data_IF_608561099103
#
_entry.id   IF_608561099103
#
_cell.length_a   1.000
_cell.length_b   1.000
_cell.length_c   1.000
_cell.angle_alpha   90.00
_cell.angle_beta   90.00
_cell.angle_gamma   90.00
#
_symmetry.space_group_name_H-M   'P 1'
#
loop_
_entity.id
_entity.type
_entity.pdbx_description
1 polymer ?
#
# COMPACT_ATOMS: atom_id res chain seq x y z
N UNK A 1 -24.91 13.21 -12.61
CA UNK A 1 -23.97 12.61 -11.46
C UNK A 1 -23.01 11.96 -12.21
N UNK A 2 -21.38 11.96 -12.10
CA UNK A 2 -20.20 10.85 -12.84
C UNK A 2 -19.95 10.01 -11.63
N UNK A 3 -20.41 8.45 -12.72
CA UNK A 3 -20.31 7.27 -11.35
C UNK A 3 -18.90 7.54 -11.74
N UNK A 4 -18.48 7.50 -10.49
CA UNK A 4 -17.20 6.93 -10.05
C UNK A 4 -17.18 5.52 -9.93
N UNK A 5 -16.25 4.74 -10.72
CA UNK A 5 -15.95 3.38 -11.18
C UNK A 5 -14.41 3.12 -10.40
N UNK A 6 -14.49 2.89 -9.06
CA UNK A 6 -13.10 2.66 -8.95
C UNK A 6 -12.81 1.47 -8.64
N UNK A 7 -11.31 1.13 -9.51
CA UNK A 7 -11.29 -0.28 -9.97
C UNK A 7 -10.63 -0.81 -8.14
N UNK A 8 -11.41 -0.67 -7.38
CA UNK A 8 -10.89 -1.48 -6.11
C UNK A 8 -9.61 -2.55 -5.91
N UNK A 9 -10.25 -3.83 -6.76
CA UNK A 9 -9.33 -4.76 -7.31
C UNK A 9 -7.80 -4.49 -7.07
N UNK A 10 -7.69 -3.20 -8.58
CA UNK A 10 -6.62 -3.23 -9.14
C UNK A 10 -5.91 -2.09 -7.88
N UNK A 11 -6.23 -1.06 -7.06
CA UNK A 11 -5.72 -0.37 -6.01
C UNK A 11 -5.11 -1.57 -5.23
N UNK A 12 -5.80 -2.77 -4.37
CA UNK A 12 -5.53 -2.84 -3.83
C UNK A 12 -4.25 -4.43 -4.26
N UNK A 13 -4.34 -4.89 -5.90
CA UNK A 13 -3.05 -5.37 -6.23
C UNK A 13 -2.38 -4.41 -6.16
N UNK A 14 -2.10 -3.69 -6.79
CA UNK A 14 -1.17 -2.48 -6.60
C UNK A 14 -0.26 -2.19 -5.42
N UNK A 15 -0.99 -2.17 -4.30
CA UNK A 15 -0.13 -1.96 -3.10
C UNK A 15 0.17 -3.57 -2.72
N UNK A 16 -0.03 -4.31 -3.02
CA UNK A 16 0.12 -6.14 -3.30
C UNK A 16 1.76 -5.77 -3.95
N UNK A 17 1.68 -5.65 -4.95
CA UNK A 17 2.93 -5.37 -5.83
C UNK A 17 4.23 -4.49 -5.06
N UNK A 18 3.69 -3.27 -4.95
CA UNK A 18 4.44 -2.65 -4.33
C UNK A 18 4.94 -2.97 -2.77
N UNK A 19 4.23 -4.04 -1.82
CA UNK A 19 4.70 -4.35 -1.34
C UNK A 19 5.91 -5.18 -1.14
N UNK A 20 5.71 -6.12 -2.50
CA UNK A 20 6.61 -7.43 -2.81
C UNK A 20 7.82 -6.33 -3.43
N UNK A 21 7.79 -5.57 -3.98
CA UNK A 21 8.76 -4.20 -4.41
C UNK A 21 9.92 -4.50 -2.98
N UNK A 22 9.21 -3.64 -2.00
CA UNK A 22 10.14 -3.41 -1.03
C UNK A 22 10.99 -4.99 0.15
N UNK A 23 10.14 -5.91 -0.16
CA UNK A 23 10.55 -7.23 0.14
C UNK A 23 11.64 -8.05 -0.63
N UNK A 24 11.69 -7.53 -1.80
CA UNK A 24 12.86 -8.38 -2.88
C UNK A 24 13.90 -6.94 -2.79
N UNK A 25 13.55 -5.89 -2.72
CA UNK A 25 15.01 -5.04 -2.61
C UNK A 25 16.23 -5.07 -1.84
N UNK A 26 15.86 -5.54 0.19
CA UNK A 26 16.74 -6.25 0.34
C UNK A 26 17.46 -7.44 -0.09
N UNK A 27 18.18 -7.28 -1.25
CA UNK A 27 18.83 -8.51 -1.85
C UNK A 27 20.09 -8.79 -1.11
N UNK A 28 20.33 -9.84 -1.21
CA UNK A 28 21.46 -10.39 0.14
C UNK A 28 22.94 -9.52 -0.86
N UNK A 29 23.91 -8.92 -0.03
CA UNK A 29 25.18 -8.42 -0.40
C UNK A 29 25.93 -9.61 -1.99
N UNK A 30 26.64 -8.53 -2.88
CA UNK A 30 26.72 -9.07 -4.00
C UNK A 30 28.39 -9.93 -3.76
N UNK A 31 28.65 -9.81 -2.55
CA UNK A 31 29.78 -10.67 -2.30
C UNK A 31 31.37 -10.46 -2.75
N UNK A 32 31.29 -9.19 -3.02
CA UNK A 32 31.73 -8.24 -3.72
C UNK A 32 33.32 -7.62 -2.53
N UNK A 33 34.34 -8.11 -2.54
CA UNK A 33 35.96 -7.96 -1.95
C UNK A 33 36.11 -6.99 -2.41
N UNK A 34 36.62 -5.73 -2.09
CA UNK A 34 37.28 -4.68 -2.72
C UNK A 34 39.16 -4.92 -2.33
N UNK A 35 39.55 -6.15 -1.58
CA UNK A 35 40.74 -6.33 -1.54
C UNK A 35 40.88 -7.13 -2.14
N UNK A 36 40.30 -7.81 -2.91
CA UNK A 36 40.97 -8.95 -3.56
C UNK A 36 40.67 -8.35 -5.34
N UNK A 37 39.83 -7.20 -5.83
CA UNK A 37 39.79 -6.63 -6.91
C UNK A 37 40.78 -5.59 -7.19
N UNK A 38 41.53 -4.65 -5.97
CA UNK A 38 42.20 -3.67 -6.19
C UNK A 38 41.71 -2.42 -6.73
N UNK A 39 42.27 -1.56 -6.49
CA UNK A 39 42.43 -0.21 -7.32
C UNK A 39 42.10 -0.62 -8.94
N UNK A 40 41.74 0.50 -9.85
CA UNK A 40 40.21 1.10 -9.46
C UNK A 40 39.00 0.79 -8.96
N UNK A 41 38.89 -0.75 -9.09
CA UNK A 41 37.45 -1.42 -9.11
C UNK A 41 37.20 -1.41 -7.73
N UNK A 42 37.94 -0.73 -6.50
CA UNK A 42 38.05 -0.88 -4.83
C UNK A 42 36.83 0.13 -5.28
N UNK A 43 37.31 1.11 -5.74
CA UNK A 43 36.68 2.52 -5.88
C UNK A 43 35.16 2.72 -6.32
N UNK A 44 35.35 2.26 -7.66
CA UNK A 44 34.28 1.95 -8.55
C UNK A 44 33.43 0.84 -7.41
N UNK A 45 33.21 -0.10 -7.06
CA UNK A 45 32.79 -0.77 -6.27
C UNK A 45 31.76 0.03 -4.57
N UNK A 46 32.70 0.78 -4.41
CA UNK A 46 32.24 1.72 -2.99
C UNK A 46 31.05 2.37 -3.39
N UNK A 47 31.47 3.73 -4.47
CA UNK A 47 30.68 4.41 -5.14
C UNK A 47 29.41 3.64 -5.46
N UNK A 48 29.49 1.97 -5.96
CA UNK A 48 27.94 1.57 -6.13
C UNK A 48 27.47 1.51 -4.96
N UNK A 49 27.88 1.01 -3.89
CA UNK A 49 27.14 0.13 -2.68
C UNK A 49 26.43 1.53 -2.14
N UNK A 50 27.16 2.75 -2.37
CA UNK A 50 26.91 3.60 -1.28
C UNK A 50 25.54 4.65 -2.17
N UNK A 51 25.67 4.57 -3.05
CA UNK A 51 24.60 4.87 -4.39
C UNK A 51 23.54 3.97 -4.08
N UNK A 52 23.57 2.76 -4.17
CA UNK A 52 22.75 1.72 -4.17
C UNK A 52 22.13 1.51 -2.56
N UNK A 53 22.81 1.70 -1.56
CA UNK A 53 22.18 1.92 -0.27
C UNK A 53 21.16 3.16 0.16
N UNK A 54 21.62 3.76 -0.60
CA UNK A 54 20.99 5.43 -0.60
C UNK A 54 19.65 5.25 -1.33
N UNK A 55 19.52 5.11 -2.13
CA UNK A 55 18.81 4.45 -3.71
C UNK A 55 17.79 3.55 -3.24
N UNK A 56 18.25 2.75 -2.66
CA UNK A 56 17.23 1.96 -1.94
C UNK A 56 16.12 1.69 -1.00
N UNK A 57 16.83 2.68 -0.07
CA UNK A 57 16.32 3.29 1.43
C UNK A 57 15.50 4.52 1.02
N UNK A 58 15.62 5.62 -0.09
CA UNK A 58 14.56 5.64 -0.52
C UNK A 58 13.38 5.28 -1.62
N UNK A 59 13.43 4.22 -2.64
CA UNK A 59 12.89 3.45 -3.05
C UNK A 59 11.54 2.66 -1.86
N UNK A 60 12.36 2.31 -0.98
CA UNK A 60 11.67 1.74 0.20
C UNK A 60 10.88 2.41 1.02
N UNK A 61 10.93 3.97 1.31
CA UNK A 61 10.68 4.78 2.13
C UNK A 61 9.11 5.66 1.13
N UNK A 62 9.09 5.72 -0.22
CA UNK A 62 8.49 6.41 -1.46
C UNK A 62 7.44 5.03 -1.35
N UNK A 63 7.50 3.83 -1.64
CA UNK A 63 6.71 2.61 -2.07
C UNK A 63 6.27 2.01 -0.80
N UNK A 64 6.03 2.78 0.83
CA UNK A 64 5.50 2.37 1.88
C UNK A 64 4.52 3.45 1.98
N UNK A 65 5.09 4.50 1.30
CA UNK A 65 3.84 5.88 1.58
C UNK A 65 2.77 5.29 0.46
N UNK A 66 3.63 4.55 -0.65
CA UNK A 66 2.29 4.29 -2.12
C UNK A 66 1.17 3.02 -1.40
N UNK A 67 1.83 2.15 -0.93
CA UNK A 67 0.80 1.65 -0.42
C UNK A 67 0.51 1.68 0.77
N UNK A 68 0.48 2.69 1.72
CA UNK A 68 -0.16 2.89 2.86
C UNK A 68 -1.43 3.68 2.11
N UNK A 69 -0.95 4.72 1.14
CA UNK A 69 -2.03 5.28 0.42
C UNK A 69 -3.24 4.34 -0.15
N UNK A 70 -2.84 3.39 -1.09
CA UNK A 70 -3.34 1.85 -1.39
C UNK A 70 -4.24 1.43 -0.31
N UNK A 71 -3.86 1.30 1.19
CA UNK A 71 -4.55 0.61 2.16
C UNK A 71 -5.78 1.63 2.53
N UNK A 72 -5.18 2.86 2.50
CA UNK A 72 -6.04 3.97 2.98
C UNK A 72 -7.43 4.05 2.23
N UNK A 73 -7.17 3.89 0.76
CA UNK A 73 -7.99 4.16 -0.24
C UNK A 73 -9.09 3.06 -0.21
N UNK A 74 -8.33 1.71 -0.37
CA UNK A 74 -9.69 0.61 -0.43
C UNK A 74 -10.46 0.46 1.14
N UNK A 75 -9.74 0.96 2.55
CA UNK A 75 -10.41 1.01 3.58
C UNK A 75 -11.60 2.03 3.61
N UNK A 76 -11.54 3.35 3.10
CA UNK A 76 -11.75 4.57 3.03
C UNK A 76 -13.46 3.89 2.16
N UNK A 77 -13.32 3.26 0.98
CA UNK A 77 -14.63 2.61 0.38
C UNK A 77 -15.49 1.65 1.41
N UNK A 78 -14.59 0.70 1.74
CA UNK A 78 -15.31 -0.12 2.62
C UNK A 78 -15.61 0.04 3.85
N UNK A 79 -15.68 1.35 4.34
CA UNK A 79 -16.18 1.72 5.35
C UNK A 79 -17.45 2.73 4.62
N UNK A 80 -17.27 3.44 3.85
CA UNK A 80 -18.32 3.78 3.12
C UNK A 80 -19.70 3.16 2.60
N UNK A 81 -19.19 1.76 2.03
CA UNK A 81 -20.31 1.21 2.05
C UNK A 81 -20.57 0.43 3.20
N UNK A 82 -20.33 -0.08 4.12
CA UNK A 82 -20.89 -0.49 5.51
C UNK A 82 -21.55 0.55 6.06
N UNK A 83 -21.05 1.93 6.28
CA UNK A 83 -21.90 3.17 6.24
C UNK A 83 -23.16 3.22 5.73
N UNK A 84 -23.30 2.86 4.39
CA UNK A 84 -24.79 3.33 3.51
C UNK A 84 -25.08 1.64 4.20
N UNK A 85 -24.69 0.89 3.87
CA UNK A 85 -25.25 -0.65 4.58
C UNK A 85 -26.37 -0.41 5.86
N UNK A 86 -25.71 0.38 6.83
CA UNK A 86 -26.51 0.58 7.95
C UNK A 86 -27.27 1.33 8.13
N UNK A 87 -26.96 2.40 7.12
CA UNK A 87 -28.35 3.50 6.47
C UNK A 87 -29.75 3.32 6.12
N UNK A 88 -29.57 1.62 5.23
CA UNK A 88 -30.63 0.98 4.51
C UNK A 88 -31.32 0.33 5.93
N UNK A 89 -30.56 -0.06 6.99
CA UNK A 89 -31.21 -1.17 7.73
C UNK A 89 -31.99 -0.08 8.57
N UNK A 90 -31.75 1.17 9.15
CA UNK A 90 -32.13 2.23 10.03
C UNK A 90 -33.59 2.48 9.71
N UNK A 91 -34.25 2.76 8.23
CA UNK A 91 -35.02 2.96 7.66
C UNK A 91 -36.46 2.12 7.51
N UNK A 92 -35.69 0.55 7.60
CA UNK A 92 -36.59 -0.34 7.25
C UNK A 92 -37.42 -0.94 8.50
N UNK A 93 -36.85 -0.60 9.41
CA UNK A 93 -37.66 -0.87 10.94
C UNK A 93 -39.35 0.34 11.02
N UNK A 94 -40.69 -0.46 10.56
CA UNK A 94 -41.68 0.00 10.57
C UNK A 94 -41.81 0.38 12.19
N UNK A 95 -42.18 1.37 12.84
CA UNK A 95 -42.59 1.73 13.97
C UNK A 95 -44.24 0.80 13.96
N UNK A 96 -43.99 -0.58 15.10
CA UNK A 96 -45.60 -1.01 15.26
C UNK A 96 -46.44 -0.26 15.74
N UNK A 97 -47.87 -0.02 15.26
CA UNK A 97 -49.00 0.75 15.62
C UNK A 97 -48.94 0.75 16.87
N UNK A 98 -49.21 1.34 17.71
CA UNK A 98 -49.50 1.70 19.18
C UNK A 98 -51.33 1.65 18.96
N UNK A 99 -51.34 0.38 19.29
CA UNK A 99 -52.96 -0.33 18.83
C UNK A 99 -53.44 0.74 20.14
N UNK A 100 -54.21 1.95 19.64
CA UNK A 100 -55.30 2.61 20.37
C UNK A 100 -56.59 1.77 20.76
N UNK A 101 -57.34 1.67 22.16
CA UNK A 101 -58.53 1.32 22.88
C UNK A 101 -58.61 -0.06 24.00
N UNK A 102 -58.98 0.35 25.14
CA UNK A 102 -59.86 1.16 25.11
C UNK A 102 -59.95 0.73 26.63
#
# INVERSE_FOLDING_TARGET
>A
MAEIDMPGAEVERMGQLIGRVMELIDTRAAGFDAVAVGPPLAAAGRDFDEAWNDGRFQLKRECKGLKEGCDMVVKGFADADREMASSLKDEGTPAAPQGAGA
#
